data_IF_032751142707
#
_entry.id   IF_032751142707
#
_cell.length_a   1.000
_cell.length_b   1.000
_cell.length_c   1.000
_cell.angle_alpha   90.00
_cell.angle_beta   90.00
_cell.angle_gamma   90.00
#
_symmetry.space_group_name_H-M   'P 1'
#
loop_
_entity.id
_entity.type
_entity.pdbx_description
1 polymer ?
#
# COMPACT_ATOMS: atom_id res chain seq x y z
N UNK A 1 -23.68 -31.17 16.26
CA UNK A 1 -22.41 -30.38 15.89
C UNK A 1 -22.04 -29.44 16.45
N UNK A 2 -20.42 -29.00 16.86
CA UNK A 2 -20.69 -27.99 17.30
C UNK A 2 -19.93 -26.68 16.48
N UNK A 3 -21.13 -25.83 15.88
CA UNK A 3 -20.72 -24.23 16.07
C UNK A 3 -18.83 -23.94 14.93
N UNK A 4 -20.09 -23.60 13.58
CA UNK A 4 -18.93 -22.36 12.76
C UNK A 4 -18.27 -21.46 13.25
N UNK A 5 -17.84 -21.14 14.30
CA UNK A 5 -16.90 -20.03 14.43
C UNK A 5 -17.12 -19.32 13.00
N UNK A 6 -17.59 -18.13 12.67
CA UNK A 6 -17.18 -17.48 11.62
C UNK A 6 -16.04 -16.74 11.53
N UNK A 7 -15.34 -17.03 10.26
CA UNK A 7 -14.21 -16.38 9.66
C UNK A 7 -14.66 -15.07 10.40
N UNK A 8 -13.79 -14.21 10.83
CA UNK A 8 -14.17 -12.81 11.10
C UNK A 8 -12.58 -12.11 10.42
N UNK A 9 -12.37 -12.70 8.97
CA UNK A 9 -11.29 -12.04 8.11
C UNK A 9 -12.07 -10.69 7.74
N UNK A 10 -11.32 -9.49 8.52
CA UNK A 10 -11.54 -8.63 8.19
C UNK A 10 -11.91 -8.28 7.21
N UNK A 11 -12.66 -7.74 6.39
CA UNK A 11 -13.62 -6.98 5.61
C UNK A 11 -13.08 -5.33 5.77
N UNK A 12 -12.11 -4.92 5.83
CA UNK A 12 -11.61 -4.00 5.73
C UNK A 12 -11.46 -3.82 4.46
N UNK A 13 -12.72 -3.45 3.55
CA UNK A 13 -12.83 -2.64 2.33
C UNK A 13 -12.51 -1.21 2.46
N UNK A 14 -11.01 -1.23 2.13
CA UNK A 14 -10.46 -0.07 1.90
C UNK A 14 -10.89 0.88 0.47
N UNK A 15 -12.27 0.87 0.27
CA UNK A 15 -12.95 1.31 -0.88
C UNK A 15 -11.99 2.74 -0.36
N UNK A 16 -11.16 3.76 -1.31
CA UNK A 16 -11.14 4.19 -1.44
C UNK A 16 -11.99 5.33 -1.32
N UNK A 17 -12.26 5.86 -0.57
CA UNK A 17 -13.51 7.41 -0.35
C UNK A 17 -13.49 7.53 1.04
N UNK A 18 -12.50 9.27 1.07
CA UNK A 18 -13.15 9.30 2.46
C UNK A 18 -11.58 10.22 3.25
N UNK A 19 -10.56 9.25 3.31
CA UNK A 19 -9.99 9.39 4.31
C UNK A 19 -8.63 10.60 3.58
N UNK A 20 -8.22 11.56 4.73
CA UNK A 20 -7.16 12.35 4.41
C UNK A 20 -6.15 11.52 3.51
N UNK A 21 -5.49 12.94 2.92
CA UNK A 21 -4.35 12.64 1.54
C UNK A 21 -3.57 12.84 2.71
N UNK A 22 -2.78 11.49 2.98
CA UNK A 22 -1.57 10.69 3.12
C UNK A 22 -0.35 11.28 2.53
N UNK A 23 0.70 11.86 3.26
CA UNK A 23 1.91 11.99 2.86
C UNK A 23 2.92 10.97 2.25
N UNK A 24 4.07 11.25 1.47
CA UNK A 24 4.74 10.22 0.98
C UNK A 24 5.46 9.60 1.47
N UNK A 25 5.61 10.41 2.91
CA UNK A 25 6.54 10.02 4.19
C UNK A 25 6.04 9.35 5.10
N UNK A 26 4.69 9.56 5.55
CA UNK A 26 3.36 8.58 5.83
C UNK A 26 3.73 7.15 5.18
N UNK A 27 3.78 7.25 3.97
CA UNK A 27 3.91 5.90 3.17
C UNK A 27 5.12 5.29 3.46
N UNK A 28 6.19 5.63 3.45
CA UNK A 28 7.35 5.66 3.54
C UNK A 28 7.41 4.83 5.04
N UNK A 29 6.78 4.93 5.77
CA UNK A 29 6.79 4.50 6.74
C UNK A 29 5.85 3.31 7.39
N UNK A 30 5.00 3.84 6.47
CA UNK A 30 3.55 2.21 5.81
C UNK A 30 3.66 0.93 5.40
N UNK A 31 4.66 0.96 4.23
CA UNK A 31 5.20 0.46 3.00
C UNK A 31 3.77 -0.89 3.26
N UNK A 32 3.20 -1.92 3.67
CA UNK A 32 2.02 -2.42 3.59
C UNK A 32 0.58 -1.94 3.37
N UNK A 33 0.57 -0.44 4.11
CA UNK A 33 -0.40 0.33 3.46
C UNK A 33 -0.22 1.21 2.19
N UNK A 34 0.95 1.16 1.75
CA UNK A 34 1.64 1.71 0.75
C UNK A 34 1.22 1.10 -0.75
N UNK A 35 1.43 -0.04 -0.10
CA UNK A 35 1.25 -1.70 -1.35
C UNK A 35 -0.39 -2.02 -1.54
N UNK A 36 -1.08 -1.94 -0.70
CA UNK A 36 -2.24 -2.30 -0.23
C UNK A 36 -2.78 -0.72 -1.30
N UNK A 37 -2.55 0.12 -1.16
CA UNK A 37 -3.59 1.42 -2.32
C UNK A 37 -2.96 1.73 -3.47
N UNK A 38 -1.56 1.17 -3.52
CA UNK A 38 -1.15 1.29 -4.98
C UNK A 38 -1.70 -0.19 -5.89
N UNK A 39 -2.02 -1.02 -5.00
CA UNK A 39 -2.56 -2.14 -5.91
C UNK A 39 -4.12 -1.88 -5.90
N UNK A 40 -4.98 -1.36 -5.65
CA UNK A 40 -6.27 -0.68 -5.00
C UNK A 40 -6.04 0.46 -7.06
N UNK A 41 -4.90 0.93 -6.58
CA UNK A 41 -4.92 2.51 -7.94
C UNK A 41 -4.79 1.63 -9.01
N UNK A 42 -3.91 1.01 -9.34
CA UNK A 42 -3.64 -0.07 -10.73
C UNK A 42 -5.24 -0.95 -10.90
N UNK A 43 -6.23 -1.31 -10.32
CA UNK A 43 -7.22 -1.49 -10.77
C UNK A 43 -8.21 -0.69 -10.88
N UNK A 44 -8.09 0.50 -10.41
CA UNK A 44 -8.94 1.78 -10.88
C UNK A 44 -8.37 2.54 -12.46
N UNK A 45 -9.41 2.45 -13.03
CA UNK A 45 -9.36 2.98 -14.49
C UNK A 45 -9.38 4.51 -14.68
N UNK A 46 -9.54 5.30 -13.46
CA UNK A 46 -9.92 6.77 -12.83
C UNK A 46 -8.18 7.22 -13.15
N UNK A 47 -8.52 8.59 -13.18
CA UNK A 47 -7.10 9.27 -12.23
C UNK A 47 -7.03 8.92 -11.44
N UNK A 48 -5.01 8.56 -11.19
CA UNK A 48 -4.71 8.82 -9.85
C UNK A 48 -5.40 9.69 -9.21
N UNK A 49 -5.70 9.59 -7.52
CA UNK A 49 -5.76 10.36 -6.52
C UNK A 49 -4.45 10.76 -6.24
N UNK A 50 -4.23 11.69 -5.47
CA UNK A 50 -3.06 12.09 -4.45
C UNK A 50 -2.50 11.11 -3.93
N UNK A 51 -3.82 9.78 -3.39
CA UNK A 51 -2.84 8.90 -2.08
C UNK A 51 -1.90 7.82 -2.91
N UNK A 52 -2.88 7.28 -4.14
CA UNK A 52 -2.18 6.54 -5.33
C UNK A 52 -0.76 7.13 -5.74
N UNK A 53 -0.44 8.56 -5.98
CA UNK A 53 0.84 9.16 -6.34
C UNK A 53 1.55 9.42 -5.00
N UNK A 54 1.40 9.62 -4.12
CA UNK A 54 1.82 9.44 -2.72
C UNK A 54 2.36 8.27 -2.29
N UNK A 55 1.57 6.91 -1.86
CA UNK A 55 1.99 5.58 -1.96
C UNK A 55 3.34 4.85 -3.32
N UNK A 56 3.00 5.26 -4.23
CA UNK A 56 3.46 4.88 -5.52
C UNK A 56 4.93 4.89 -5.09
N UNK A 57 4.91 6.75 -4.65
CA UNK A 57 6.46 7.65 -4.51
C UNK A 57 7.15 6.52 -3.82
N UNK A 58 6.08 6.44 -2.55
CA UNK A 58 7.37 5.64 -0.97
C UNK A 58 7.62 4.46 -1.68
N UNK A 59 6.54 3.97 -2.37
CA UNK A 59 7.29 2.19 -2.95
C UNK A 59 8.36 2.52 -3.48
N UNK A 60 8.37 3.34 -4.86
CA UNK A 60 9.56 3.48 -5.67
C UNK A 60 10.75 4.18 -4.62
N UNK A 61 10.84 5.04 -3.93
CA UNK A 61 11.98 5.37 -2.56
C UNK A 61 12.08 3.88 -2.16
N UNK A 62 11.49 3.40 -1.71
CA UNK A 62 12.13 2.21 -0.58
C UNK A 62 13.08 1.24 -1.51
N UNK A 63 12.19 1.10 -2.54
CA UNK A 63 13.25 0.12 -3.82
C UNK A 63 14.43 0.73 -4.19
N UNK A 64 14.49 2.12 -4.62
CA UNK A 64 15.90 2.60 -4.68
C UNK A 64 16.74 2.65 -3.43
N UNK A 65 16.31 2.81 -2.63
CA UNK A 65 17.06 2.53 -0.92
C UNK A 65 17.65 1.19 -0.95
N UNK A 66 16.76 0.40 -0.93
CA UNK A 66 17.33 -1.42 -0.99
C UNK A 66 18.06 -1.45 -2.26
N UNK A 67 18.19 -0.56 -3.68
CA UNK A 67 19.04 -0.75 -3.94
C UNK A 67 20.80 -0.17 -3.98
N UNK A 68 20.25 1.07 -3.46
CA UNK A 68 21.30 1.72 -3.05
C UNK A 68 22.52 1.43 -2.04
N UNK A 69 21.51 1.06 -0.77
CA UNK A 69 22.29 0.86 0.91
C UNK A 69 21.65 0.03 1.18
N UNK A 70 20.86 -1.44 0.14
CA UNK A 70 20.51 -2.46 0.80
C UNK A 70 22.26 -3.42 0.82
N UNK A 71 22.08 -4.21 1.44
CA UNK A 71 23.84 -5.34 1.09
C UNK A 71 23.54 -5.85 -0.40
N UNK A 72 24.51 -5.69 -1.54
CA UNK A 72 24.58 -5.76 -2.60
C UNK A 72 23.84 -7.28 -2.87
N UNK A 73 22.89 -7.48 -3.75
CA UNK A 73 22.53 -8.26 -4.80
C UNK A 73 23.24 -9.69 -5.29
N UNK A 74 23.00 -10.60 -4.04
CA UNK A 74 23.76 -11.90 -4.58
C UNK A 74 23.14 -12.50 -5.66
N UNK A 75 23.41 -12.51 -6.78
CA UNK A 75 22.49 -13.07 -8.14
C UNK A 75 23.23 -14.94 -7.45
#
# INVERSE_FOLDING_TARGET
MKQLLSLLFVSAILTGCGNETKTTEYYSQHLEEAKTVHSECEKSSATPNENCKNARKALLENSFDQFTNGDGISY
#
